data_IF_265552623871
#
_entry.id   IF_265552623871
#
_cell.length_a   1.000
_cell.length_b   1.000
_cell.length_c   1.000
_cell.angle_alpha   90.00
_cell.angle_beta   90.00
_cell.angle_gamma   90.00
#
_symmetry.space_group_name_H-M   'P 1'
#
loop_
_entity.id
_entity.type
_entity.pdbx_description
1 polymer ?
#
# COMPACT_ATOMS: atom_id res chain seq x y z
N UNK A 1 7.75 -14.42 -7.21
CA UNK A 1 7.93 -13.22 -6.46
C UNK A 1 7.00 -12.54 -6.92
N UNK A 2 5.55 -11.78 -6.34
CA UNK A 2 4.69 -11.38 -7.05
C UNK A 2 4.89 -9.80 -6.38
N UNK A 3 5.39 -9.16 -7.66
CA UNK A 3 6.05 -7.72 -7.23
C UNK A 3 4.59 -7.38 -6.75
N UNK A 4 4.37 -7.05 -5.86
CA UNK A 4 3.00 -5.88 -5.41
C UNK A 4 3.56 -4.75 -6.37
N UNK A 5 2.82 -4.31 -7.28
CA UNK A 5 3.33 -2.89 -7.94
C UNK A 5 2.66 -1.85 -6.87
N UNK A 6 4.08 -1.30 -6.61
CA UNK A 6 3.87 -0.08 -5.56
C UNK A 6 4.52 0.94 -6.61
N UNK A 7 3.13 1.22 -7.60
CA UNK A 7 3.40 2.03 -8.62
C UNK A 7 3.99 3.58 -7.86
N UNK A 8 4.97 3.63 -8.03
CA UNK A 8 5.76 4.76 -7.62
C UNK A 8 5.08 5.64 -8.90
N UNK A 9 4.15 6.60 -7.84
CA UNK A 9 3.33 7.91 -9.22
C UNK A 9 4.42 9.21 -9.63
N UNK A 10 5.21 8.51 -10.43
CA UNK A 10 6.21 9.41 -10.51
C UNK A 10 5.96 10.56 -11.50
N UNK A 11 4.78 10.00 -12.08
CA UNK A 11 4.28 11.05 -13.24
C UNK A 11 3.15 11.84 -12.80
N UNK A 12 2.93 13.03 -13.33
CA UNK A 12 1.95 14.55 -13.06
C UNK A 12 0.54 13.39 -13.54
N UNK A 13 0.59 13.16 -14.23
CA UNK A 13 -0.73 12.41 -14.98
C UNK A 13 -1.19 11.28 -14.25
N UNK A 14 -0.49 10.41 -13.62
CA UNK A 14 -0.51 9.24 -13.20
C UNK A 14 -0.73 9.48 -11.11
N UNK A 15 -0.50 11.13 -10.77
CA UNK A 15 -1.18 11.62 -9.49
C UNK A 15 -2.66 11.61 -9.49
N UNK A 16 -2.82 12.15 -10.81
CA UNK A 16 -4.70 12.70 -11.66
C UNK A 16 -5.29 11.44 -11.48
N UNK A 17 -5.19 9.96 -12.22
CA UNK A 17 -5.60 9.02 -12.33
C UNK A 17 -5.85 8.22 -10.98
N UNK A 18 -4.80 8.28 -9.97
CA UNK A 18 -5.22 7.85 -8.44
C UNK A 18 -5.99 8.59 -7.84
N UNK A 19 -6.77 9.55 -7.99
CA UNK A 19 -7.58 10.18 -7.38
C UNK A 19 -9.40 10.30 -7.62
N UNK A 20 -9.23 9.71 -8.56
CA UNK A 20 -10.86 10.09 -9.30
C UNK A 20 -11.74 9.14 -9.57
N UNK A 21 -12.07 8.49 -8.34
CA UNK A 21 -13.62 7.76 -8.23
C UNK A 21 -14.78 7.78 -7.18
N UNK A 22 -15.58 8.42 -7.53
CA UNK A 22 -16.60 8.52 -6.35
C UNK A 22 -17.66 6.81 -6.20
N UNK A 23 -17.30 6.65 -4.90
CA UNK A 23 -18.36 5.84 -4.86
C UNK A 23 -18.22 5.57 -3.08
N UNK A 24 -17.16 5.68 -2.47
CA UNK A 24 -16.89 4.93 -1.00
C UNK A 24 -15.93 5.17 -0.37
N UNK A 25 -15.59 5.90 0.71
CA UNK A 25 -15.06 7.09 1.46
C UNK A 25 -13.80 5.58 2.13
N UNK A 26 -12.25 5.93 2.73
CA UNK A 26 -11.14 5.52 3.08
C UNK A 26 -11.63 4.14 4.02
N UNK A 27 -11.44 3.15 3.87
CA UNK A 27 -11.90 2.26 4.95
C UNK A 27 -11.13 1.27 5.16
N UNK A 28 -11.10 0.76 6.11
CA UNK A 28 -10.42 -1.11 6.46
C UNK A 28 -11.36 -2.00 5.94
N UNK A 29 -10.66 -2.85 4.94
CA UNK A 29 -11.27 -4.06 4.47
C UNK A 29 -10.56 -5.72 4.87
N UNK A 30 -10.93 -6.63 5.62
CA UNK A 30 -10.29 -7.71 5.81
C UNK A 30 -10.46 -8.72 4.84
N UNK A 31 -9.14 -9.23 4.32
CA UNK A 31 -8.79 -10.02 3.29
C UNK A 31 -7.87 -11.25 4.03
N UNK A 32 -8.48 -12.83 3.64
CA UNK A 32 -7.80 -13.69 3.88
C UNK A 32 -6.78 -14.00 2.88
N UNK A 33 -5.59 -14.35 3.44
CA UNK A 33 -4.55 -14.78 2.54
C UNK A 33 -3.70 -15.99 3.01
N UNK A 34 -3.48 -17.40 1.90
CA UNK A 34 -2.74 -18.24 2.63
C UNK A 34 -0.97 -18.15 2.07
N UNK A 35 -0.39 -17.86 3.31
CA UNK A 35 1.08 -17.93 3.45
C UNK A 35 1.34 -19.01 3.10
N UNK A 36 2.49 -19.57 2.28
CA UNK A 36 2.85 -20.70 1.32
C UNK A 36 4.18 -20.81 2.31
N UNK A 37 4.61 -22.17 2.50
CA UNK A 37 5.52 -22.16 3.14
C UNK A 37 6.32 -23.37 2.64
N UNK A 38 7.36 -23.64 1.85
CA UNK A 38 7.62 -25.00 1.03
C UNK A 38 8.91 -24.87 -0.33
N UNK A 39 9.40 -25.75 -0.31
CA UNK A 39 10.25 -25.46 -1.37
C UNK A 39 9.98 -25.49 -2.58
N UNK A 40 10.69 -24.92 -3.89
CA UNK A 40 9.78 -24.59 -5.10
C UNK A 40 9.35 -25.55 -5.51
N UNK A 41 9.57 -27.14 -5.47
CA UNK A 41 9.22 -27.97 -6.14
C UNK A 41 9.15 -29.04 -5.23
N UNK A 42 8.35 -28.68 -3.55
CA UNK A 42 7.88 -29.54 -2.84
C UNK A 42 6.11 -29.13 -2.52
N UNK A 43 5.26 -30.17 -1.76
CA UNK A 43 3.74 -30.18 -1.76
C UNK A 43 3.90 -28.47 -0.19
N UNK A 44 3.05 -27.20 -1.21
CA UNK A 44 3.26 -26.35 -0.45
C UNK A 44 2.44 -26.81 1.31
N UNK A 45 2.91 -26.07 2.83
CA UNK A 45 2.14 -26.49 3.66
C UNK A 45 1.95 -25.06 3.33
N UNK A 46 0.28 -24.81 3.31
CA UNK A 46 -0.32 -23.28 3.30
C UNK A 46 -1.37 -23.09 4.49
N UNK A 47 -0.81 -22.03 5.46
CA UNK A 47 -1.85 -21.73 6.87
C UNK A 47 -2.36 -20.19 6.04
N UNK A 48 -3.63 -20.25 6.42
CA UNK A 48 -4.56 -19.02 6.42
C UNK A 48 -4.33 -18.12 7.17
N UNK A 49 -3.93 -17.15 6.57
CA UNK A 49 -3.84 -15.29 7.66
C UNK A 49 -4.68 -14.66 7.15
N UNK A 50 -5.26 -13.79 8.59
CA UNK A 50 -6.25 -13.26 8.48
C UNK A 50 -5.34 -11.58 7.86
N UNK A 51 -5.41 -10.82 7.09
CA UNK A 51 -4.64 -9.43 6.87
C UNK A 51 -6.13 -8.44 6.63
N UNK A 52 -5.68 -7.26 6.85
CA UNK A 52 -6.47 -5.94 6.42
C UNK A 52 -5.64 -5.65 5.62
N UNK A 53 -6.29 -4.38 5.15
CA UNK A 53 -5.52 -3.30 4.06
C UNK A 53 -6.58 -2.39 3.94
N UNK A 54 -6.23 -1.23 3.27
CA UNK A 54 -6.93 0.03 2.93
C UNK A 54 -7.42 0.15 2.00
N UNK A 55 -8.54 0.90 1.69
CA UNK A 55 -9.45 0.55 0.49
C UNK A 55 -9.93 1.79 0.74
N UNK A 56 -10.54 2.77 -0.54
CA UNK A 56 -11.48 3.56 -0.70
C UNK A 56 -11.02 4.93 -1.27
N UNK A 57 -11.83 5.86 -1.02
CA UNK A 57 -11.40 6.88 -1.26
C UNK A 57 -11.49 8.55 -0.41
N UNK A 58 -10.64 9.54 -0.73
CA UNK A 58 -10.47 10.43 0.38
C UNK A 58 -11.11 12.05 -0.24
N UNK A 59 -11.69 11.86 0.90
CA UNK A 59 -12.79 13.55 0.39
C UNK A 59 -11.92 14.47 0.08
N UNK A 60 -10.79 14.72 0.57
CA UNK A 60 -9.83 16.17 -0.23
C UNK A 60 -9.42 15.68 -1.62
N UNK A 61 -9.96 16.74 -2.92
CA UNK A 61 -9.63 16.64 -4.04
C UNK A 61 -8.19 16.64 -4.44
N UNK A 62 -7.83 16.05 -4.81
CA UNK A 62 -6.15 16.35 -5.36
C UNK A 62 -5.91 17.38 -6.24
N UNK A 63 -5.20 18.44 -6.04
CA UNK A 63 -4.61 19.50 -6.99
C UNK A 63 -3.07 19.40 -7.26
N UNK A 64 -3.18 20.43 -8.08
CA UNK A 64 -1.83 20.77 -8.88
C UNK A 64 -1.78 22.10 -9.52
N UNK A 65 -1.08 22.62 -8.56
CA UNK A 65 -0.96 24.15 -9.03
C UNK A 65 0.46 24.07 -9.76
N UNK A 66 0.33 25.07 -11.04
CA UNK A 66 2.22 25.89 -11.41
C UNK A 66 2.57 26.89 -10.28
N UNK A 67 3.58 26.33 -10.37
CA UNK A 67 4.67 27.40 -9.68
C UNK A 67 5.21 28.35 -10.83
N UNK A 68 4.75 29.74 -10.40
CA UNK A 68 5.95 30.42 -11.29
C UNK A 68 7.09 31.02 -10.94
N UNK A 69 7.97 30.62 -11.23
CA UNK A 69 9.11 31.66 -10.18
C UNK A 69 10.06 32.14 -12.26
N UNK A 70 10.65 33.42 -11.79
CA UNK A 70 11.47 33.94 -12.77
C UNK A 70 13.04 33.21 -12.45
N UNK A 71 13.00 32.81 -11.71
CA UNK A 71 14.67 32.20 -12.15
C UNK A 71 14.71 31.78 -13.06
N UNK A 72 15.99 31.15 -13.62
CA UNK A 72 16.65 29.71 -14.82
C UNK A 72 16.63 28.81 -14.51
N UNK A 73 16.18 28.43 -13.15
CA UNK A 73 16.04 27.60 -12.93
C UNK A 73 14.80 26.46 -11.75
N UNK A 74 13.89 25.94 -12.39
CA UNK A 74 12.44 25.54 -11.42
C UNK A 74 13.28 23.93 -10.84
N UNK A 75 13.27 24.02 -9.52
CA UNK A 75 13.43 22.70 -9.10
C UNK A 75 11.96 21.64 -8.34
N UNK A 76 10.93 22.75 -9.14
CA UNK A 76 9.66 21.84 -8.61
C UNK A 76 8.68 22.52 -9.36
N UNK A 77 8.18 22.23 -10.47
CA UNK A 77 7.06 23.26 -11.47
C UNK A 77 5.97 23.28 -10.67
N UNK A 78 4.96 22.32 -9.77
CA UNK A 78 4.24 22.55 -9.26
C UNK A 78 3.71 21.78 -7.98
N UNK A 79 3.00 22.86 -7.17
CA UNK A 79 2.96 22.49 -6.05
C UNK A 79 1.18 21.71 -6.11
N UNK A 80 2.08 20.61 -5.87
CA UNK A 80 0.83 19.36 -5.67
C UNK A 80 0.19 19.04 -4.39
N UNK A 81 -0.69 18.62 -4.12
CA UNK A 81 -1.10 18.37 -2.83
C UNK A 81 -2.57 17.14 -3.35
N UNK A 82 -2.62 15.77 -2.76
CA UNK A 82 -3.26 14.75 -2.70
C UNK A 82 -3.33 13.80 -1.42
N UNK A 83 -3.98 13.26 -1.03
CA UNK A 83 -4.60 12.55 -0.05
C UNK A 83 -5.14 10.57 -0.50
N UNK A 84 -3.71 9.81 -0.35
CA UNK A 84 -3.95 8.79 -0.23
C UNK A 84 -4.30 8.00 0.65
N UNK A 85 -5.72 7.09 0.69
CA UNK A 85 -6.15 5.91 1.99
C UNK A 85 -5.07 5.08 2.49
N UNK A 86 -4.24 5.15 3.64
CA UNK A 86 -2.85 4.18 4.00
C UNK A 86 -3.80 3.94 5.60
N UNK A 87 -2.84 2.88 5.60
CA UNK A 87 -2.62 2.28 7.02
C UNK A 87 -2.00 3.73 8.21
N UNK A 88 -3.35 4.13 9.16
CA UNK A 88 -2.32 5.27 9.99
C UNK A 88 -2.13 4.28 11.28
N UNK A 89 -2.72 2.97 11.52
CA UNK A 89 -1.90 2.40 13.08
C UNK A 89 -2.12 0.91 12.30
N UNK A 90 -0.91 0.28 12.87
CA UNK A 90 -0.38 -1.28 12.43
C UNK A 90 0.26 -2.14 13.43
N UNK A 91 -0.33 -3.17 13.83
CA UNK A 91 0.64 -4.71 14.81
C UNK A 91 1.27 -5.17 13.79
N UNK A 92 2.40 -5.14 14.67
CA UNK A 92 3.59 -5.99 14.10
C UNK A 92 3.17 -7.78 14.43
N UNK A 93 2.85 -8.85 13.77
CA UNK A 93 2.44 -10.02 14.07
C UNK A 93 3.61 -11.19 13.40
N UNK A 94 3.97 -12.03 13.92
CA UNK A 94 4.70 -13.05 13.66
C UNK A 94 4.05 -14.65 13.58
N UNK A 95 3.88 -15.15 12.57
CA UNK A 95 3.54 -16.25 12.13
C UNK A 95 4.41 -17.72 12.04
N UNK A 96 4.93 -18.62 12.80
CA UNK A 96 5.58 -19.92 12.65
C UNK A 96 4.71 -20.67 11.67
N UNK A 97 5.68 -21.01 10.27
CA UNK A 97 5.18 -22.15 9.54
C UNK A 97 6.19 -22.82 9.34
N UNK A 98 5.75 -24.15 9.54
CA UNK A 98 6.49 -25.58 9.36
C UNK A 98 6.69 -25.68 8.26
N UNK A 99 7.57 -26.11 7.42
CA UNK A 99 8.87 -26.89 6.16
C UNK A 99 8.84 -28.00 6.55
N UNK A 100 9.01 -28.96 4.92
CA UNK A 100 9.39 -29.94 5.27
C UNK A 100 10.80 -30.12 5.57
N UNK A 101 11.41 -31.30 5.98
CA UNK A 101 12.56 -31.32 6.91
C UNK A 101 13.12 -31.08 8.17
N UNK A 102 11.85 -30.87 8.99
CA UNK A 102 11.44 -29.62 10.22
C UNK A 102 11.76 -28.71 10.34
N UNK A 103 12.43 -27.94 8.99
CA UNK A 103 12.62 -26.81 9.16
C UNK A 103 11.43 -25.77 9.79
N UNK A 104 11.57 -24.59 10.68
CA UNK A 104 10.85 -23.75 11.13
C UNK A 104 11.07 -22.29 10.25
N UNK A 105 10.39 -21.80 9.45
CA UNK A 105 10.19 -20.26 9.02
C UNK A 105 9.47 -19.74 9.86
N UNK A 106 9.69 -18.60 10.26
CA UNK A 106 9.31 -17.27 11.04
C UNK A 106 8.96 -16.12 9.81
N UNK A 107 7.55 -15.96 9.63
CA UNK A 107 7.33 -14.60 8.48
C UNK A 107 6.79 -13.53 9.72
N UNK A 108 7.03 -12.57 9.47
CA UNK A 108 6.28 -10.95 10.08
C UNK A 108 5.44 -10.24 8.75
N UNK A 109 4.65 -9.84 9.58
CA UNK A 109 3.64 -9.01 8.83
C UNK A 109 3.13 -8.08 9.56
N UNK A 110 2.91 -6.82 9.50
CA UNK A 110 1.84 -6.00 9.68
C UNK A 110 0.27 -6.38 9.61
N UNK A 111 -0.62 -6.15 10.62
CA UNK A 111 -2.02 -6.29 10.40
C UNK A 111 -2.78 -4.66 10.85
N UNK A 112 -2.96 -4.34 9.39
CA UNK A 112 -3.59 -2.83 10.03
C UNK A 112 -4.90 -3.05 11.09
N UNK A 113 -4.65 -1.99 11.35
CA UNK A 113 -6.22 -1.50 12.48
C UNK A 113 -6.61 -0.54 12.59
N UNK A 114 -6.20 0.55 11.29
CA UNK A 114 -7.04 1.89 11.52
C UNK A 114 -6.29 1.94 9.84
N UNK A 115 -7.11 2.87 9.13
CA UNK A 115 -6.97 3.82 7.93
C UNK A 115 -7.36 5.17 7.51
N UNK A 116 -6.53 6.03 7.15
CA UNK A 116 -6.85 7.43 7.28
C UNK A 116 -6.24 7.60 5.81
N UNK A 117 -6.87 9.07 5.51
CA UNK A 117 -6.28 9.52 4.59
C UNK A 117 -5.04 10.60 4.30
N UNK A 118 -3.68 10.39 4.39
CA UNK A 118 -2.42 11.29 4.18
C UNK A 118 -2.34 11.68 2.94
N UNK A 119 -1.33 12.96 3.19
CA UNK A 119 -0.62 13.49 1.86
C UNK A 119 0.54 12.97 1.78
N UNK A 120 0.53 12.52 0.11
CA UNK A 120 1.26 11.39 -0.36
C UNK A 120 2.46 12.66 -1.21
N UNK A 121 3.29 11.81 -0.51
CA UNK A 121 4.74 11.77 -0.36
C UNK A 121 4.89 12.43 -1.62
N UNK A 122 5.79 13.90 -2.20
CA UNK A 122 5.95 13.99 -3.08
C UNK A 122 7.63 13.25 -3.96
#
# INVERSE_FOLDING_TARGET
>A
MSILSVTRCTSVAQRQKCCLSVETGCMKEHASKAAKSGKPHGPPRRKMVLLARCEGHCSQASRSEPLVSFSTVLKQPFRSSCHCCRPQTSKLKALRLRCSGGMRLTATYRYILSCHCEECSS
#
